data_IF_883014732598
#
_entry.id   IF_883014732598
#
_cell.length_a   1.000
_cell.length_b   1.000
_cell.length_c   1.000
_cell.angle_alpha   90.00
_cell.angle_beta   90.00
_cell.angle_gamma   90.00
#
_symmetry.space_group_name_H-M   'P 1'
#
loop_
_entity.id
_entity.type
_entity.pdbx_description
1 polymer ?
#
# COMPACT_ATOMS: atom_id res chain seq x y z
N UNK A 1 -9.84 -18.86 2.61
CA UNK A 1 -9.32 -18.97 1.66
C UNK A 1 -10.05 -20.00 1.06
N UNK A 2 -9.79 -21.19 1.66
CA UNK A 2 -10.82 -22.70 1.38
C UNK A 2 -11.82 -22.84 0.41
N UNK A 3 -12.53 -21.84 0.72
CA UNK A 3 -13.80 -21.40 0.49
C UNK A 3 -14.01 -20.36 -0.94
N UNK A 4 -12.70 -19.76 -1.28
CA UNK A 4 -12.74 -18.64 -2.41
C UNK A 4 -13.11 -17.63 -2.09
N UNK A 5 -12.88 -17.17 0.16
CA UNK A 5 -12.98 -16.08 0.33
C UNK A 5 -11.73 -15.44 0.90
N UNK A 6 -11.22 -13.96 0.58
CA UNK A 6 -10.55 -13.74 1.32
C UNK A 6 -10.82 -12.57 2.39
N UNK A 7 -10.29 -11.92 3.94
CA UNK A 7 -11.45 -11.01 4.43
C UNK A 7 -9.57 -9.42 4.20
N UNK A 8 -10.14 -9.02 3.57
CA UNK A 8 -9.73 -7.45 3.21
C UNK A 8 -9.76 -6.21 4.50
N UNK A 9 -8.77 -6.25 4.25
CA UNK A 9 -8.89 -4.53 5.78
C UNK A 9 -8.45 -3.49 4.77
N UNK A 10 -9.12 -2.29 5.03
CA UNK A 10 -8.23 -0.81 5.07
C UNK A 10 -8.29 -0.12 6.38
N UNK A 11 -7.40 0.72 6.27
CA UNK A 11 -7.01 1.18 7.79
C UNK A 11 -6.37 2.56 7.62
N UNK A 12 -7.08 3.51 8.24
CA UNK A 12 -6.31 4.76 8.39
C UNK A 12 -5.63 5.33 9.52
N UNK A 13 -4.52 5.00 10.16
CA UNK A 13 -3.39 5.52 11.52
C UNK A 13 -4.18 6.63 11.58
N UNK A 14 -3.72 6.80 13.12
CA UNK A 14 -3.33 8.04 13.64
C UNK A 14 -2.15 8.45 13.14
N UNK A 15 -1.74 9.64 12.13
CA UNK A 15 -0.65 10.16 12.03
C UNK A 15 -0.01 11.12 12.66
N UNK A 16 1.13 11.47 12.34
CA UNK A 16 1.80 12.45 12.73
C UNK A 16 3.01 13.16 11.27
N UNK A 17 2.72 14.10 10.98
CA UNK A 17 3.91 14.79 9.56
C UNK A 17 4.95 14.77 10.25
N UNK A 18 6.13 13.98 9.03
CA UNK A 18 7.65 13.99 9.19
C UNK A 18 7.75 12.74 10.50
N UNK A 19 7.10 12.31 11.16
CA UNK A 19 7.29 11.63 12.52
C UNK A 19 7.32 9.63 11.91
N UNK A 20 8.49 9.22 11.59
CA UNK A 20 8.05 8.05 10.76
C UNK A 20 7.73 6.74 12.09
N UNK A 21 8.80 7.16 13.03
CA UNK A 21 8.54 5.88 13.83
C UNK A 21 7.52 5.83 14.62
N UNK A 22 6.57 7.12 15.16
CA UNK A 22 4.98 7.12 15.87
C UNK A 22 4.19 6.47 14.82
N UNK A 23 4.10 6.82 13.27
CA UNK A 23 3.64 6.39 12.22
C UNK A 23 3.72 4.99 11.88
N UNK A 24 4.66 4.09 11.70
CA UNK A 24 4.93 2.75 11.95
C UNK A 24 4.64 1.96 13.02
N UNK A 25 4.67 2.75 14.36
CA UNK A 25 4.43 1.99 15.69
C UNK A 25 2.58 1.78 15.01
N UNK A 26 1.87 3.07 15.55
CA UNK A 26 0.42 2.53 14.82
C UNK A 26 0.35 2.34 13.23
N UNK A 27 0.94 1.83 12.33
CA UNK A 27 0.64 0.84 11.04
C UNK A 27 0.79 -0.38 11.89
N UNK A 28 1.96 -0.91 12.75
CA UNK A 28 2.03 -2.11 12.99
C UNK A 28 0.89 -2.84 14.16
N UNK A 29 0.63 -1.53 14.97
CA UNK A 29 -0.67 -2.25 15.79
C UNK A 29 -1.92 -2.52 15.04
N UNK A 30 -2.00 -1.43 13.82
CA UNK A 30 -3.00 -1.94 13.33
C UNK A 30 -2.83 -3.09 12.24
N UNK A 31 -2.25 -3.75 12.02
CA UNK A 31 -1.72 -4.69 11.41
C UNK A 31 -2.34 -5.74 12.54
N UNK A 32 -1.91 -6.26 13.52
CA UNK A 32 -2.14 -7.02 14.79
C UNK A 32 -3.37 -6.89 14.26
N UNK A 33 -4.31 -5.45 14.87
CA UNK A 33 -5.61 -5.69 15.27
C UNK A 33 -6.24 -6.49 13.90
N UNK A 34 -5.56 -6.36 12.58
CA UNK A 34 -6.88 -6.86 11.39
C UNK A 34 -6.31 -8.16 11.81
N UNK A 35 -4.86 -8.60 12.37
CA UNK A 35 -4.90 -9.85 12.00
C UNK A 35 -5.59 -10.83 12.90
N UNK A 36 -6.26 -10.20 14.08
CA UNK A 36 -6.80 -10.52 14.96
C UNK A 36 -8.61 -10.82 14.44
N UNK A 37 -8.65 -10.22 13.30
CA UNK A 37 -9.93 -10.21 12.69
C UNK A 37 -10.14 -11.35 11.31
N UNK A 38 -8.38 -11.98 11.17
CA UNK A 38 -8.34 -12.46 10.22
C UNK A 38 -7.98 -11.36 8.94
N UNK A 39 -7.54 -10.65 8.54
CA UNK A 39 -7.41 -9.79 7.12
C UNK A 39 -6.80 -10.76 6.77
N UNK A 40 -6.15 -10.82 5.50
CA UNK A 40 -5.51 -11.82 4.59
C UNK A 40 -4.72 -10.27 3.45
N UNK A 41 -5.30 -9.47 3.13
CA UNK A 41 -4.64 -8.11 2.42
C UNK A 41 -5.88 -7.24 3.44
N UNK A 42 -4.34 -6.53 3.48
CA UNK A 42 -4.06 -5.54 4.61
C UNK A 42 -3.74 -3.73 3.85
N UNK A 43 -4.26 -2.62 3.25
CA UNK A 43 -4.07 -1.58 2.98
C UNK A 43 -4.43 -0.34 4.12
N UNK A 44 -2.80 0.11 3.86
CA UNK A 44 -2.98 2.02 4.03
C UNK A 44 -3.07 2.60 3.38
N UNK A 45 -3.15 3.92 3.51
CA UNK A 45 -3.05 5.23 2.97
C UNK A 45 -1.59 5.41 2.07
N UNK A 46 -1.59 6.31 1.43
CA UNK A 46 -0.20 7.14 0.76
C UNK A 46 0.31 7.77 1.66
N UNK A 47 1.55 7.38 1.39
CA UNK A 47 2.64 8.11 1.87
C UNK A 47 2.55 7.96 3.84
N UNK A 48 1.42 6.80 4.30
CA UNK A 48 1.90 7.04 5.06
C UNK A 48 2.89 6.56 6.99
N UNK A 49 3.52 6.35 5.95
CA UNK A 49 4.65 6.42 7.06
C UNK A 49 5.71 7.78 7.16
N UNK A 50 5.52 8.51 6.70
CA UNK A 50 5.83 9.60 6.63
C UNK A 50 4.44 11.01 6.70
N UNK A 51 3.63 10.68 6.77
CA UNK A 51 2.29 11.46 6.73
C UNK A 51 2.69 12.17 5.02
N UNK A 52 1.40 12.54 3.84
CA UNK A 52 1.46 13.45 3.42
C UNK A 52 1.81 14.49 3.02
N UNK A 53 1.49 14.77 3.90
CA UNK A 53 1.60 16.77 4.22
C UNK A 53 2.75 16.80 4.61
N UNK A 54 3.88 16.45 4.13
CA UNK A 54 5.21 16.87 4.64
C UNK A 54 5.85 18.03 4.10
N UNK A 55 5.46 18.44 2.69
CA UNK A 55 6.10 19.76 2.20
C UNK A 55 7.11 19.72 1.55
N UNK A 56 7.99 20.97 1.69
CA UNK A 56 9.04 20.82 1.58
C UNK A 56 10.68 19.75 2.41
N UNK A 57 9.71 19.05 3.30
CA UNK A 57 10.31 17.89 4.13
C UNK A 57 10.86 16.88 3.20
N UNK A 58 10.51 16.71 2.64
CA UNK A 58 10.73 15.87 1.24
C UNK A 58 11.97 15.85 0.60
N UNK A 59 12.57 17.14 1.15
CA UNK A 59 13.77 17.36 0.06
C UNK A 59 14.91 16.58 1.45
N UNK A 60 14.34 16.47 2.65
CA UNK A 60 15.76 15.89 3.58
C UNK A 60 15.60 14.56 3.11
N UNK A 61 17.42 14.49 3.60
CA UNK A 61 17.63 13.14 3.27
C UNK A 61 16.97 12.19 4.40
N UNK A 62 17.37 12.91 5.89
CA UNK A 62 17.03 12.08 7.06
C UNK A 62 15.40 11.54 7.30
N UNK A 63 14.64 12.13 6.17
CA UNK A 63 13.00 12.06 6.32
C UNK A 63 12.87 10.79 5.73
N UNK A 64 14.05 10.77 4.59
CA UNK A 64 13.80 9.39 3.33
C UNK A 64 14.65 8.43 3.36
N UNK A 65 15.68 8.76 4.60
CA UNK A 65 16.69 7.41 4.96
C UNK A 65 15.35 6.98 6.30
N UNK A 66 14.75 7.48 7.30
CA UNK A 66 14.27 7.20 8.36
C UNK A 66 12.67 6.62 7.66
N UNK A 67 12.09 6.85 6.43
CA UNK A 67 10.86 6.17 5.98
C UNK A 67 11.18 4.84 5.63
N UNK A 68 12.66 4.25 5.48
CA UNK A 68 13.50 2.92 4.84
C UNK A 68 13.57 2.43 6.48
N UNK A 69 14.20 3.43 7.32
CA UNK A 69 14.49 2.59 8.45
C UNK A 69 13.45 1.83 9.11
N UNK A 70 11.81 2.55 8.80
CA UNK A 70 10.28 2.65 9.63
C UNK A 70 9.99 1.64 8.43
N UNK A 71 9.96 1.43 7.22
CA UNK A 71 9.73 0.43 6.16
C UNK A 71 10.36 -0.93 6.42
N UNK A 72 11.89 -1.10 6.32
CA UNK A 72 11.69 -2.53 7.05
C UNK A 72 11.35 -2.98 8.46
N UNK A 73 11.58 -1.74 9.44
CA UNK A 73 10.73 -2.30 11.02
C UNK A 73 9.12 -2.66 10.57
N UNK A 74 8.21 -1.70 9.56
CA UNK A 74 7.18 -2.93 9.59
C UNK A 74 7.17 -3.85 8.98
N UNK A 75 7.94 -4.51 7.84
CA UNK A 75 8.32 -5.58 7.77
C UNK A 75 8.13 -7.08 8.79
N UNK A 76 9.83 -6.20 9.25
CA UNK A 76 9.95 -7.23 10.56
C UNK A 76 8.88 -7.52 11.86
N UNK A 77 8.58 -6.55 12.25
CA UNK A 77 7.90 -6.73 13.76
C UNK A 77 6.20 -7.17 12.62
N UNK A 78 5.81 -7.33 12.17
CA UNK A 78 4.77 -8.01 11.12
C UNK A 78 5.12 -9.72 10.15
N UNK A 79 6.32 -10.05 10.83
CA UNK A 79 6.92 -11.39 9.87
C UNK A 79 6.08 -12.13 10.43
N UNK A 80 5.02 -12.60 11.29
CA UNK A 80 4.66 -13.74 11.60
C UNK A 80 2.80 -13.15 11.54
N UNK A 81 2.73 -12.09 10.67
CA UNK A 81 1.35 -11.81 10.63
C UNK A 81 0.74 -12.63 8.49
N UNK A 82 0.12 -13.61 8.62
CA UNK A 82 -0.24 -14.18 7.43
C UNK A 82 -1.23 -13.44 6.74
N UNK A 83 -0.96 -12.22 6.39
CA UNK A 83 -0.68 -11.07 5.50
C UNK A 83 -0.48 -10.75 4.17
N UNK A 84 -0.92 -10.00 2.89
CA UNK A 84 -0.23 -9.61 2.75
C UNK A 84 -0.46 -8.04 3.01
N UNK A 85 0.19 -7.09 3.24
CA UNK A 85 0.28 -5.67 3.77
C UNK A 85 0.94 -4.83 2.61
N UNK A 86 0.26 -3.25 2.10
CA UNK A 86 0.42 -2.55 1.52
C UNK A 86 0.43 -1.23 2.75
N UNK A 87 1.79 -0.55 2.28
CA UNK A 87 2.10 0.53 3.15
C UNK A 87 2.60 2.04 1.89
N UNK A 88 2.54 3.16 2.36
CA UNK A 88 2.80 3.92 1.27
C UNK A 88 3.83 4.61 1.57
N UNK A 89 5.13 5.52 1.20
CA UNK A 89 6.32 5.83 1.16
C UNK A 89 7.06 6.82 0.40
N UNK A 90 7.67 7.84 0.39
CA UNK A 90 8.73 8.43 -0.46
C UNK A 90 10.09 7.79 -0.28
N UNK A 91 10.49 7.15 -2.20
CA UNK A 91 11.00 6.64 -2.21
C UNK A 91 12.25 7.05 -3.17
N UNK A 92 13.79 7.53 -2.93
CA UNK A 92 14.88 7.42 -3.88
C UNK A 92 15.00 6.60 -4.78
N UNK A 93 15.23 6.86 -6.14
CA UNK A 93 15.20 6.13 -6.91
C UNK A 93 16.65 6.86 -8.03
N UNK A 94 17.59 6.58 -8.15
CA UNK A 94 18.24 7.11 -9.14
C UNK A 94 18.39 8.73 -9.65
N UNK A 95 18.71 9.29 -8.14
CA UNK A 95 18.18 10.91 -7.80
C UNK A 95 16.94 11.16 -8.19
N UNK A 96 15.78 10.60 -8.19
CA UNK A 96 14.84 11.08 -8.35
C UNK A 96 13.71 10.69 -7.10
N UNK A 97 12.48 11.23 -6.90
CA UNK A 97 11.77 10.98 -5.88
C UNK A 97 10.68 10.68 -6.24
N UNK A 98 10.03 9.22 -5.98
CA UNK A 98 9.17 8.66 -6.38
C UNK A 98 8.10 8.33 -4.94
N UNK A 99 6.47 8.66 -4.78
CA UNK A 99 5.57 8.31 -4.07
C UNK A 99 5.18 6.49 -4.97
N UNK A 100 5.62 5.85 -3.25
CA UNK A 100 5.37 4.48 -3.70
C UNK A 100 4.52 3.95 -2.55
N UNK A 101 3.89 2.84 -3.64
CA UNK A 101 3.30 1.60 -2.73
C UNK A 101 4.08 0.61 -2.42
N UNK A 102 4.81 0.19 -0.95
CA UNK A 102 5.35 -1.24 -0.46
C UNK A 102 4.35 -2.17 -0.30
N UNK A 103 4.49 -3.30 -1.05
CA UNK A 103 3.87 -4.54 -0.70
C UNK A 103 4.88 -5.91 0.07
N UNK A 104 4.32 -5.66 1.67
CA UNK A 104 5.23 -6.91 2.42
C UNK A 104 4.43 -7.90 2.41
N UNK A 105 4.75 -9.09 3.10
CA UNK A 105 4.68 -10.16 3.20
C UNK A 105 5.45 -11.29 3.95
N UNK A 106 5.20 -11.71 5.39
CA UNK A 106 6.01 -12.39 6.29
C UNK A 106 7.53 -11.65 5.99
N UNK A 107 7.62 -10.79 6.66
CA UNK A 107 9.01 -9.82 6.77
C UNK A 107 9.43 -9.47 5.48
N UNK A 108 9.21 -9.99 4.50
CA UNK A 108 9.65 -9.39 2.86
C UNK A 108 9.08 -8.50 2.37
N UNK A 109 9.88 -7.82 1.65
CA UNK A 109 9.65 -6.56 1.26
C UNK A 109 9.07 -6.98 -0.16
N UNK A 110 8.37 -7.47 -0.72
CA UNK A 110 8.01 -7.77 -2.09
C UNK A 110 8.41 -7.11 -3.86
N UNK A 111 7.97 -5.48 -2.87
CA UNK A 111 8.32 -5.11 -4.41
C UNK A 111 7.45 -3.54 -4.49
N UNK A 112 7.82 -2.31 -4.77
CA UNK A 112 7.64 -1.15 -4.70
C UNK A 112 6.85 -0.71 -6.02
N UNK A 113 5.60 -0.33 -6.03
CA UNK A 113 5.12 0.18 -7.03
C UNK A 113 4.43 1.66 -7.04
N UNK A 114 5.31 1.84 -7.96
CA UNK A 114 5.53 4.06 -7.79
C UNK A 114 4.13 4.47 -8.49
N UNK A 115 3.61 5.84 -8.43
CA UNK A 115 2.38 6.50 -8.75
C UNK A 115 2.50 6.98 -10.28
N UNK A 116 2.22 6.55 -10.88
CA UNK A 116 2.00 7.09 -12.60
C UNK A 116 1.42 8.46 -12.55
N UNK A 117 0.23 8.97 -12.14
CA UNK A 117 -0.53 10.13 -12.23
C UNK A 117 -0.22 11.16 -11.20
N UNK A 118 0.65 12.00 -11.24
CA UNK A 118 0.91 13.18 -9.85
C UNK A 118 -0.24 14.33 -9.99
N UNK A 119 -0.80 14.65 -9.21
CA UNK A 119 -2.09 15.74 -9.78
C UNK A 119 -0.77 16.88 -9.12
N UNK A 120 -1.27 17.73 -9.93
CA UNK A 120 -0.47 19.30 -9.90
C UNK A 120 -1.41 20.13 -10.00
N UNK A 121 -3.21 20.06 -9.56
CA UNK A 121 -3.12 21.46 -10.20
C UNK A 121 -4.29 21.55 -8.51
N UNK A 122 -4.95 22.90 -8.58
CA UNK A 122 -5.66 23.30 -7.54
C UNK A 122 -4.64 23.49 -6.29
N UNK A 123 -4.65 22.25 -5.43
CA UNK A 123 -4.52 22.40 -3.90
C UNK A 123 -2.95 21.58 -4.14
N UNK A 124 -3.12 20.84 -5.16
CA UNK A 124 -1.77 19.72 -4.71
C UNK A 124 -0.92 20.00 -6.03
N UNK A 125 -0.10 19.67 -4.98
CA UNK A 125 1.94 20.11 -5.43
C UNK A 125 2.90 18.87 -6.14
N UNK A 126 2.25 17.87 -5.81
CA UNK A 126 2.71 16.68 -5.96
C UNK A 126 4.52 16.47 -6.98
N UNK A 127 3.98 17.35 -8.21
CA UNK A 127 4.55 17.27 -8.76
C UNK A 127 6.42 18.21 -8.74
N UNK A 128 5.88 19.32 -7.33
CA UNK A 128 7.24 19.65 -6.89
C UNK A 128 8.44 18.63 -6.34
N UNK A 129 7.81 17.76 -5.99
CA UNK A 129 8.68 16.70 -4.70
C UNK A 129 8.78 15.35 -5.80
N UNK A 130 7.94 14.64 -6.69
CA UNK A 130 7.95 13.11 -6.91
C UNK A 130 8.32 13.41 -8.64
N UNK A 131 8.32 12.54 -9.23
CA UNK A 131 8.57 12.06 -10.58
C UNK A 131 7.25 10.77 -10.56
N UNK A 132 6.85 10.92 -11.79
CA UNK A 132 5.86 9.97 -12.42
C UNK A 132 6.38 8.66 -12.76
N UNK A 133 6.15 7.55 -12.17
CA UNK A 133 6.51 6.24 -12.14
C UNK A 133 6.13 5.78 -13.50
N UNK A 134 5.59 6.00 -14.79
CA UNK A 134 5.03 5.72 -15.99
C UNK A 134 6.10 4.78 -16.52
N UNK A 135 7.35 5.11 -16.73
CA UNK A 135 8.21 4.59 -17.07
C UNK A 135 9.15 3.88 -16.64
N UNK A 136 9.00 3.59 -15.33
CA UNK A 136 9.63 3.21 -13.92
C UNK A 136 9.92 1.66 -14.41
N UNK A 137 11.02 0.84 -14.21
CA UNK A 137 11.07 -0.44 -14.30
C UNK A 137 13.00 -0.64 -14.02
N UNK A 138 12.82 -1.61 -13.20
CA UNK A 138 14.13 -1.29 -12.10
C UNK A 138 13.86 -2.39 -10.81
N UNK A 139 15.49 -2.24 -10.08
CA UNK A 139 15.46 -2.85 -9.24
C UNK A 139 15.86 -1.86 -7.79
N UNK A 140 15.71 -2.05 -6.78
CA UNK A 140 16.22 -0.88 -5.67
C UNK A 140 17.03 -1.63 -4.42
N UNK A 141 17.91 -1.74 -3.85
CA UNK A 141 18.16 -2.88 -2.92
C UNK A 141 18.33 -1.92 -1.60
N UNK A 142 17.94 -2.60 -0.82
CA UNK A 142 17.20 -2.41 0.88
C UNK A 142 18.21 -3.13 1.80
N UNK A 143 19.45 -2.22 2.40
CA UNK A 143 20.09 -3.09 3.24
C UNK A 143 19.42 -3.16 4.65
N UNK A 144 18.97 -4.08 5.06
CA UNK A 144 17.96 -4.94 5.81
C UNK A 144 18.54 -4.61 7.16
N UNK A 145 19.99 -5.11 7.13
CA UNK A 145 20.32 -5.14 8.45
C UNK A 145 20.99 -3.44 8.67
N UNK A 146 21.62 -3.03 8.28
CA UNK A 146 22.05 -1.84 8.10
C UNK A 146 20.76 -0.91 9.01
N UNK A 147 19.48 -0.86 8.22
CA UNK A 147 18.40 -0.62 8.47
C UNK A 147 18.05 -1.10 9.53
N UNK A 148 17.90 -2.49 10.35
CA UNK A 148 17.42 -3.00 11.25
C UNK A 148 18.35 -2.29 12.57
N UNK A 149 19.94 -2.69 11.95
CA UNK A 149 20.37 -1.98 13.25
C UNK A 149 20.20 -0.43 13.82
N UNK A 150 19.50 0.72 12.69
CA UNK A 150 19.22 1.77 13.43
C UNK A 150 17.99 1.72 14.10
N UNK A 151 16.86 1.22 13.76
CA UNK A 151 16.30 1.19 14.97
C UNK A 151 16.14 0.41 15.98
N UNK A 152 16.95 -0.57 16.15
CA UNK A 152 17.16 -1.44 17.74
C UNK A 152 18.05 -0.38 18.46
N UNK A 153 19.19 0.36 17.80
CA UNK A 153 20.06 1.58 18.63
C UNK A 153 19.35 2.44 18.84
N UNK A 154 18.01 2.86 18.24
CA UNK A 154 17.32 3.85 19.00
C UNK A 154 16.07 3.47 20.32
N UNK A 155 15.89 2.18 19.78
CA UNK A 155 14.78 1.62 21.24
C UNK A 155 16.15 1.46 22.66
N UNK A 156 17.14 1.09 22.08
CA UNK A 156 18.01 0.96 23.76
C UNK A 156 18.59 2.39 24.24
N UNK A 157 18.48 3.59 23.05
CA UNK A 157 18.65 4.56 24.16
C UNK A 157 17.94 5.32 25.08
N UNK A 158 16.22 4.87 24.63
CA UNK A 158 15.57 5.37 26.18
C UNK A 158 15.13 5.01 26.97
N UNK A 159 16.28 4.11 27.22
CA UNK A 159 16.14 3.18 28.67
C UNK A 159 17.34 4.06 29.42
N UNK A 160 18.06 4.65 28.65
CA UNK A 160 19.26 6.19 29.75
C UNK A 160 18.27 7.05 30.37
N UNK A 161 18.29 6.93 31.32
CA UNK A 161 17.65 8.23 32.06
C UNK A 161 19.20 8.81 32.06
N UNK A 162 19.29 9.81 31.59
CA UNK A 162 20.14 10.98 31.63
C UNK A 162 19.92 11.64 32.56
N UNK A 163 20.60 11.33 34.25
CA UNK A 163 21.28 11.97 34.85
C UNK A 163 22.37 13.58 34.28
N UNK A 164 22.26 14.78 33.89
CA UNK A 164 22.40 15.42 33.76
C UNK A 164 23.53 16.23 35.17
N UNK A 165 24.84 15.55 35.38
CA UNK A 165 25.43 16.45 35.92
C UNK A 165 26.38 17.23 35.38
N UNK A 166 25.44 18.79 35.31
CA UNK A 166 26.08 19.78 35.44
C UNK A 166 27.73 20.15 35.95
N UNK A 167 28.97 19.75 35.22
CA UNK A 167 30.43 20.07 35.62
C UNK A 167 30.41 21.29 34.86
N UNK A 168 31.33 22.30 35.13
CA UNK A 168 31.54 23.46 34.80
C UNK A 168 32.51 23.19 33.45
N UNK A 169 32.08 24.50 32.51
CA UNK A 169 33.35 24.29 31.61
C UNK A 169 34.07 25.30 31.81
N UNK A 170 35.51 25.21 31.92
CA UNK A 170 37.03 25.81 31.91
C UNK A 170 37.63 24.86 31.33
N UNK A 171 38.48 25.71 30.25
CA UNK A 171 40.02 25.14 29.42
C UNK A 171 39.80 25.00 28.00
N UNK A 172 40.23 26.18 27.16
CA UNK A 172 41.14 26.29 26.45
C UNK A 172 42.74 25.71 26.92
N UNK A 173 42.96 24.39 25.47
CA UNK A 173 44.25 24.06 25.44
C UNK A 173 44.64 23.39 24.19
N UNK A 174 45.91 24.12 23.56
CA UNK A 174 45.95 24.17 22.57
C UNK A 174 46.42 22.87 21.98
N UNK A 175 46.13 22.55 20.43
CA UNK A 175 46.70 21.79 19.28
C UNK A 175 48.32 21.95 18.97
N UNK A 176 48.75 20.56 19.66
CA UNK A 176 50.21 20.20 18.79
C UNK A 176 49.85 19.28 17.89
N UNK A 177 50.64 19.69 16.66
CA UNK A 177 50.55 18.44 15.56
C UNK A 177 51.83 17.58 15.71
N UNK A 178 50.99 16.00 15.51
CA UNK A 178 52.16 15.18 15.57
C UNK A 178 52.22 14.86 13.87
N UNK A 179 53.63 14.70 13.66
CA UNK A 179 54.34 14.40 12.34
C UNK A 179 53.99 12.64 11.80
N UNK A 180 54.09 12.84 10.30
CA UNK A 180 54.40 11.59 9.62
C UNK A 180 55.10 10.79 10.08
N UNK A 181 55.15 9.78 9.66
CA UNK A 181 55.96 8.36 9.15
C UNK A 181 55.12 7.36 9.83
N UNK A 182 54.68 6.22 8.81
CA UNK A 182 55.32 4.97 8.59
C UNK A 182 55.01 4.17 7.31
N UNK A 183 55.70 3.74 6.50
CA UNK A 183 55.30 2.94 5.81
C UNK A 183 54.35 1.53 5.76
N UNK A 184 53.66 1.30 4.36
CA UNK A 184 53.08 -0.03 4.69
C UNK A 184 53.68 -1.36 4.54
N UNK A 185 53.30 -2.49 5.49
CA UNK A 185 53.56 -3.67 5.11
C UNK A 185 52.66 -4.82 4.24
N UNK A 186 53.37 -5.38 3.34
CA UNK A 186 53.43 -5.89 2.37
C UNK A 186 52.19 -7.22 2.85
N UNK A 187 51.17 -7.28 2.48
CA UNK A 187 49.83 -8.17 2.96
C UNK A 187 49.96 -9.54 1.74
N UNK A 188 50.05 -10.32 2.27
CA UNK A 188 50.44 -11.69 1.54
C UNK A 188 49.27 -12.33 0.87
N UNK A 189 49.06 -12.49 -0.44
CA UNK A 189 48.09 -12.48 -1.18
C UNK A 189 47.83 -14.22 -1.24
N UNK A 190 47.71 -15.14 -0.26
CA UNK A 190 46.97 -16.08 -0.27
C UNK A 190 45.75 -16.76 1.10
N UNK A 191 44.94 -15.62 1.30
CA UNK A 191 43.83 -15.94 2.16
C UNK A 191 42.37 -16.00 1.16
N UNK A 192 42.12 -17.24 0.71
CA UNK A 192 40.68 -17.41 -0.44
C UNK A 192 39.98 -17.15 0.80
N UNK A 193 39.08 -15.55 1.19
CA UNK A 193 38.56 -15.40 2.18
C UNK A 193 37.01 -16.40 1.29
N UNK A 194 36.32 -17.18 1.60
CA UNK A 194 35.19 -17.37 0.97
C UNK A 194 34.07 -16.34 1.52
N UNK A 195 34.12 -15.47 0.44
CA UNK A 195 33.10 -14.34 0.40
C UNK A 195 31.89 -14.97 0.44
N UNK A 196 31.16 -14.84 2.18
CA UNK A 196 29.63 -15.11 1.84
C UNK A 196 29.19 -13.84 1.01
N UNK A 197 28.71 -14.54 0.14
CA UNK A 197 27.71 -13.57 -1.17
C UNK A 197 26.22 -13.52 -0.22
N UNK A 198 26.69 -11.95 0.54
CA UNK A 198 25.86 -10.95 0.81
C UNK A 198 24.22 -10.81 -0.66
N UNK A 199 23.54 -12.00 0.17
CA UNK A 199 22.32 -11.96 -0.92
C UNK A 199 21.81 -10.65 -0.93
N UNK A 200 22.04 -9.83 -1.58
CA UNK A 200 21.47 -8.70 -1.79
C UNK A 200 20.02 -8.49 -2.88
N UNK A 201 19.03 -8.56 -1.66
CA UNK A 201 17.88 -8.48 -2.40
C UNK A 201 17.45 -7.36 -2.87
N UNK A 202 17.60 -7.55 -4.65
CA UNK A 202 16.97 -6.37 -5.42
C UNK A 202 15.29 -6.91 -5.48
N UNK A 203 15.26 -5.65 -5.03
CA UNK A 203 13.54 -5.54 -5.09
C UNK A 203 12.77 -4.91 -6.17
N UNK A 204 11.91 -5.39 -6.77
CA UNK A 204 11.69 -4.49 -7.88
C UNK A 204 10.63 -3.57 -8.00
N UNK A 205 11.27 -2.53 -8.34
CA UNK A 205 10.38 -0.74 -8.68
C UNK A 205 9.84 -0.59 -9.65
N UNK A 206 8.56 -0.72 -10.32
CA UNK A 206 7.59 -0.93 -11.72
C UNK A 206 6.36 -0.70 -11.05
N UNK A 207 5.92 0.46 -11.72
CA UNK A 207 4.03 0.46 -11.93
C UNK A 207 3.16 -0.53 -12.29
N UNK A 208 4.17 -1.72 -12.91
CA UNK A 208 3.60 -2.99 -13.36
C UNK A 208 3.86 -3.85 -12.84
N UNK A 209 3.00 -4.42 -11.72
CA UNK A 209 3.56 -5.42 -10.75
C UNK A 209 2.57 -5.96 -10.54
N UNK A 210 2.32 -7.47 -10.37
CA UNK A 210 1.28 -8.41 -9.87
C UNK A 210 2.14 -9.02 -8.75
N UNK A 211 1.06 -9.06 -7.46
CA UNK A 211 1.31 -9.83 -6.39
C UNK A 211 0.60 -10.88 -6.49
N UNK A 212 1.08 -12.20 -6.64
CA UNK A 212 0.29 -13.84 -6.85
C UNK A 212 0.43 -14.34 -5.51
N UNK A 213 -0.58 -14.62 -4.69
CA UNK A 213 -1.00 -15.68 -4.05
C UNK A 213 -0.45 -17.17 -4.40
N UNK A 214 0.20 -17.56 -3.93
CA UNK A 214 0.88 -19.39 -4.22
C UNK A 214 -0.10 -20.44 -3.72
N UNK A 215 -0.72 -20.08 -2.55
CA UNK A 215 -1.74 -21.32 -2.35
C UNK A 215 -3.30 -20.95 -2.84
N UNK A 216 -3.07 -19.67 -3.60
CA UNK A 216 -4.71 -19.60 -4.18
C UNK A 216 -4.07 -18.83 -5.90
N UNK A 217 -3.36 -19.25 -6.81
CA UNK A 217 -2.86 -18.58 -7.28
C UNK A 217 -3.82 -17.47 -8.88
N UNK A 218 -5.33 -18.12 -7.86
CA UNK A 218 -6.58 -17.00 -8.70
C UNK A 218 -6.67 -16.01 -8.15
N UNK A 219 -5.78 -15.10 -7.08
CA UNK A 219 -6.03 -14.31 -6.26
C UNK A 219 -4.30 -13.48 -6.94
N UNK A 220 -5.20 -13.06 -7.20
CA UNK A 220 -3.61 -11.42 -8.32
C UNK A 220 -4.33 -10.57 -7.80
N UNK A 221 -2.89 -9.69 -7.12
CA UNK A 221 -3.60 -8.31 -6.66
C UNK A 221 -2.38 -7.09 -7.67
N UNK A 222 -2.81 -6.33 -7.66
CA UNK A 222 -1.78 -5.28 -8.34
C UNK A 222 -2.47 -3.62 -7.62
N UNK A 223 -1.32 -2.94 -7.24
CA UNK A 223 -1.71 -1.64 -6.72
C UNK A 223 -1.69 -0.05 -7.63
N UNK A 224 -2.52 0.66 -7.08
CA UNK A 224 -2.60 1.64 -7.75
C UNK A 224 -2.48 2.97 -6.85
N UNK A 225 -2.03 4.55 -6.91
CA UNK A 225 -2.28 5.55 -5.54
C UNK A 225 -2.55 6.45 -6.12
N UNK A 226 -3.79 7.02 -5.65
CA UNK A 226 -5.04 7.69 -4.91
C UNK A 226 -5.26 8.21 -6.44
N UNK A 227 -4.72 9.63 -6.90
CA UNK A 227 -4.87 10.45 -8.68
C UNK A 227 -5.37 9.24 -9.82
N UNK A 228 -4.11 8.01 -9.66
CA UNK A 228 -4.50 7.23 -10.38
C UNK A 228 -5.49 6.54 -11.13
N UNK A 229 -6.66 6.53 -10.10
CA UNK A 229 -8.17 6.26 -10.11
C UNK A 229 -8.91 6.92 -10.82
N UNK A 230 -8.28 8.56 -10.99
CA UNK A 230 -9.48 9.79 -11.28
C UNK A 230 -8.95 10.16 -12.27
N UNK A 231 -8.45 9.81 -13.04
CA UNK A 231 -7.95 10.31 -14.84
C UNK A 231 -8.89 8.68 -15.52
N UNK A 232 -9.06 9.49 -16.52
CA UNK A 232 -9.93 8.75 -17.72
C UNK A 232 -9.77 7.31 -17.87
N UNK A 233 -8.28 6.94 -18.16
CA UNK A 233 -7.81 5.38 -18.02
C UNK A 233 -6.58 5.16 -17.02
N UNK A 234 -6.93 4.85 -15.38
CA UNK A 234 -6.68 4.49 -14.87
C UNK A 234 -5.62 3.60 -15.03
N UNK A 235 -4.22 3.21 -14.20
CA UNK A 235 -3.99 2.07 -14.53
C UNK A 235 -4.39 0.48 -14.04
N UNK A 236 -5.34 0.63 -13.28
CA UNK A 236 -5.40 -0.17 -12.66
C UNK A 236 -6.99 -1.25 -14.32
N UNK A 237 -6.61 -0.54 -15.36
CA UNK A 237 -7.44 -1.06 -16.34
C UNK A 237 -6.72 -2.12 -16.83
N UNK A 238 -5.04 -1.62 -16.97
CA UNK A 238 -3.44 -2.43 -18.09
C UNK A 238 -3.72 -3.40 -16.85
N UNK A 239 -3.77 -3.52 -15.06
CA UNK A 239 -3.52 -4.44 -14.53
C UNK A 239 -4.64 -5.59 -14.10
N UNK A 240 -5.64 -5.28 -14.79
CA UNK A 240 -7.05 -6.25 -14.71
C UNK A 240 -6.62 -7.00 -15.92
N UNK A 241 -6.41 -6.67 -16.99
CA UNK A 241 -6.27 -7.05 -18.19
C UNK A 241 -4.63 -8.10 -18.13
N UNK A 242 -4.10 -7.14 -17.24
CA UNK A 242 -2.77 -9.08 -16.82
C UNK A 242 -2.89 -9.49 -15.92
N UNK A 243 -4.12 -10.02 -15.57
CA UNK A 243 -4.34 -10.85 -14.03
C UNK A 243 -5.19 -10.54 -12.47
N UNK A 244 -4.95 -9.40 -12.76
CA UNK A 244 -5.10 -8.86 -11.28
C UNK A 244 -6.76 -8.88 -11.18
N UNK A 245 -7.09 -9.42 -10.22
CA UNK A 245 -8.67 -9.40 -9.77
C UNK A 245 -8.76 -8.82 -8.38
N UNK A 246 -7.91 -8.42 -7.78
CA UNK A 246 -7.90 -7.65 -6.73
C UNK A 246 -7.20 -6.24 -6.96
N UNK A 247 -7.75 -5.11 -6.62
CA UNK A 247 -7.05 -3.74 -7.01
C UNK A 247 -6.97 -2.99 -5.23
N UNK A 248 -5.77 -2.37 -5.18
CA UNK A 248 -5.23 -1.81 -3.68
C UNK A 248 -5.02 -0.57 -4.44
N UNK A 249 -5.97 0.93 -3.81
CA UNK A 249 -5.30 1.91 -3.74
C UNK A 249 -5.40 2.44 -2.64
N UNK A 250 -3.94 3.03 -2.58
CA UNK A 250 -3.01 4.12 -1.59
C UNK A 250 -3.72 5.27 -1.57
N UNK A 251 -4.55 5.88 -0.70
CA UNK A 251 -4.93 7.14 -1.26
C UNK A 251 -4.42 8.85 -0.30
N UNK A 252 -4.81 9.92 -0.40
CA UNK A 252 -4.87 10.75 0.53
C UNK A 252 -5.18 11.75 0.19
N UNK A 253 -6.35 11.74 -0.16
CA UNK A 253 -7.66 12.30 -1.03
C UNK A 253 -8.17 13.03 -0.44
N UNK A 254 -7.87 15.15 -0.71
CA UNK A 254 -8.81 15.44 0.47
C UNK A 254 -9.95 15.43 0.39
N UNK A 255 -10.96 16.42 1.48
CA UNK A 255 -12.28 16.41 1.69
C UNK A 255 -12.82 17.66 1.27
N UNK A 256 -13.75 17.56 -0.04
CA UNK A 256 -14.55 18.94 -0.52
C UNK A 256 -15.70 18.56 -0.27
N UNK A 257 -16.90 19.37 0.13
CA UNK A 257 -18.33 18.99 0.26
C UNK A 257 -18.70 18.37 -0.98
N UNK A 258 -19.03 17.22 -1.14
CA UNK A 258 -19.99 16.58 -2.06
C UNK A 258 -18.88 15.74 -2.72
N UNK A 259 -17.37 15.29 -2.66
CA UNK A 259 -16.61 14.41 -2.92
C UNK A 259 -16.76 13.11 -2.15
N UNK A 260 -17.16 12.71 -1.33
CA UNK A 260 -17.35 11.62 -1.24
C UNK A 260 -18.04 10.58 -1.47
N UNK A 261 -19.53 11.47 -2.37
CA UNK A 261 -20.49 10.83 -3.01
C UNK A 261 -19.68 10.58 -4.39
N UNK A 262 -18.60 11.36 -4.78
CA UNK A 262 -17.95 11.09 -6.18
C UNK A 262 -16.92 10.11 -6.03
N UNK A 263 -16.31 9.79 -5.05
CA UNK A 263 -15.25 8.85 -4.82
C UNK A 263 -16.06 7.45 -4.51
N UNK A 264 -16.78 7.37 -3.91
CA UNK A 264 -17.69 6.40 -3.96
C UNK A 264 -18.05 5.63 -5.26
N UNK A 265 -18.54 6.59 -5.98
CA UNK A 265 -18.94 6.08 -7.25
C UNK A 265 -17.77 6.10 -7.89
N UNK A 266 -16.80 6.37 -8.12
CA UNK A 266 -15.53 5.86 -8.88
C UNK A 266 -15.10 4.48 -8.54
N UNK A 267 -14.96 4.54 -6.94
CA UNK A 267 -14.67 2.98 -6.87
C UNK A 267 -15.29 1.78 -7.03
N UNK A 268 -16.45 1.73 -7.14
CA UNK A 268 -17.90 1.25 -7.10
C UNK A 268 -17.73 1.11 -8.52
N UNK A 269 -17.71 1.86 -9.82
CA UNK A 269 -17.52 1.88 -11.05
C UNK A 269 -16.68 1.32 -11.44
N UNK A 270 -15.03 1.50 -11.02
CA UNK A 270 -14.20 0.72 -11.34
C UNK A 270 -14.04 -0.59 -10.86
N UNK A 271 -14.39 -0.98 -9.61
CA UNK A 271 -14.34 -2.12 -9.19
C UNK A 271 -15.70 -2.76 -10.25
N UNK A 272 -16.59 -2.84 -10.42
CA UNK A 272 -17.67 -2.88 -11.22
C UNK A 272 -17.29 -3.50 -12.91
N UNK A 273 -16.63 -2.37 -13.17
CA UNK A 273 -16.19 -2.44 -15.20
C UNK A 273 -14.79 -3.45 -15.01
N UNK A 274 -13.86 -3.71 -14.22
CA UNK A 274 -12.90 -4.44 -14.27
C UNK A 274 -13.09 -5.84 -13.40
N UNK A 275 -14.45 -6.02 -13.29
CA UNK A 275 -15.04 -7.05 -12.35
C UNK A 275 -13.93 -7.73 -11.30
N UNK A 276 -13.59 -6.98 -10.49
CA UNK A 276 -12.56 -6.99 -9.01
C UNK A 276 -13.07 -6.97 -7.73
N UNK A 277 -12.24 -7.11 -6.54
CA UNK A 277 -12.51 -6.68 -5.43
C UNK A 277 -11.45 -5.18 -5.96
N UNK A 278 -11.97 -4.05 -4.67
CA UNK A 278 -11.14 -2.92 -5.27
C UNK A 278 -11.47 -2.27 -3.55
N UNK A 279 -9.49 -2.41 -2.95
CA UNK A 279 -9.54 -1.70 -1.62
C UNK A 279 -8.97 -0.23 -1.52
N UNK A 280 -9.51 0.37 -1.03
CA UNK A 280 -9.28 1.70 -1.24
C UNK A 280 -9.39 2.40 0.63
N UNK A 281 -8.01 2.92 0.84
CA UNK A 281 -7.44 3.68 2.03
C UNK A 281 -6.66 5.06 1.89
N UNK A 282 -7.65 6.01 2.74
CA UNK A 282 -6.93 7.36 2.45
C UNK A 282 -6.76 7.96 4.04
N UNK A 283 -5.72 8.54 3.87
CA UNK A 283 -5.44 9.77 5.07
C UNK A 283 -6.38 10.29 6.13
N UNK A 284 -6.59 10.57 6.86
CA UNK A 284 -7.58 11.10 8.04
C UNK A 284 -7.00 12.08 8.59
N UNK A 285 -7.22 12.27 10.13
CA UNK A 285 -6.95 12.99 11.19
C UNK A 285 -5.69 12.72 11.50
N UNK A 286 -4.58 13.94 11.66
CA UNK A 286 -3.03 13.57 11.91
C UNK A 286 -2.61 14.55 10.92
N UNK A 287 -3.07 14.26 9.66
CA UNK A 287 -2.18 15.28 8.65
C UNK A 287 -2.36 16.94 8.48
N UNK A 288 -1.42 17.85 8.18
CA UNK A 288 -1.62 19.45 8.20
C UNK A 288 -2.71 19.55 7.26
N UNK A 289 -3.57 20.47 8.26
CA UNK A 289 -4.61 21.16 7.71
C UNK A 289 -4.36 22.68 6.93
N UNK A 290 -3.76 22.97 6.88
CA UNK A 290 -2.57 24.26 6.18
C UNK A 290 -3.67 24.66 4.50
N UNK A 291 -3.77 23.55 3.93
CA UNK A 291 -4.33 23.55 2.86
C UNK A 291 -5.77 22.93 2.39
N UNK A 292 -5.59 21.79 3.42
CA UNK A 292 -6.23 20.73 2.82
C UNK A 292 -7.05 19.89 4.32
N UNK A 293 -7.96 19.51 4.08
CA UNK A 293 -8.35 18.52 5.37
C UNK A 293 -8.39 17.06 4.86
N UNK A 294 -8.05 15.73 6.10
CA UNK A 294 -8.46 14.61 5.10
C UNK A 294 -9.81 13.80 5.67
N UNK A 295 -10.07 12.81 5.29
CA UNK A 295 -11.79 12.71 6.07
C UNK A 295 -11.69 10.66 6.57
N UNK A 296 -10.28 10.56 5.86
CA UNK A 296 -10.62 8.84 6.37
C UNK A 296 -11.58 8.13 5.75
N UNK A 297 -11.95 8.30 4.50
CA UNK A 297 -13.16 7.75 4.10
C UNK A 297 -13.08 6.32 3.05
N UNK A 298 -12.00 5.24 3.72
CA UNK A 298 -12.02 4.20 3.93
C UNK A 298 -13.03 3.71 2.86
N UNK A 299 -12.95 2.34 1.38
CA UNK A 299 -13.94 1.67 0.69
C UNK A 299 -13.44 0.49 -0.04
N UNK A 300 -14.17 -0.53 0.55
CA UNK A 300 -14.19 -1.89 -0.04
C UNK A 300 -15.50 -2.24 -0.81
N UNK A 301 -15.31 -2.68 -2.39
CA UNK A 301 -16.09 -2.68 -2.99
C UNK A 301 -15.41 -4.40 -3.63
N UNK A 302 -16.52 -4.47 -4.03
CA UNK A 302 -16.38 -6.29 -4.94
C UNK A 302 -17.92 -6.15 -6.33
N UNK A 303 -17.29 -6.14 -7.30
CA UNK A 303 -18.26 -5.81 -8.69
C UNK A 303 -19.07 -4.89 -8.75
N UNK A 304 -18.36 -4.03 -8.17
CA UNK A 304 -19.65 -2.49 -8.13
C UNK A 304 -20.31 -2.81 -6.54
N UNK A 305 -20.39 -3.51 -5.99
CA UNK A 305 -21.16 -3.34 -4.88
C UNK A 305 -20.40 -2.81 -3.74
N UNK A 306 -20.34 -2.00 -2.72
CA UNK A 306 -19.39 -1.19 -2.23
C UNK A 306 -20.27 -2.23 -0.41
N UNK A 307 -18.83 -3.00 -0.01
CA UNK A 307 -18.96 -3.85 1.10
C UNK A 307 -19.24 -3.73 2.20
N UNK A 308 -18.34 -2.62 2.38
CA UNK A 308 -17.60 -1.38 3.37
C UNK A 308 -17.44 -0.12 3.30
N UNK A 309 -18.01 1.03 4.26
CA UNK A 309 -17.25 1.93 4.41
C UNK A 309 -17.12 2.64 5.46
N UNK A 310 -16.03 3.47 5.47
CA UNK A 310 -15.80 4.04 7.36
C UNK A 310 -17.01 4.99 7.32
N UNK A 311 -16.55 5.71 8.15
CA UNK A 311 -17.13 7.09 8.60
C UNK A 311 -16.30 8.13 8.43
N UNK A 312 -16.32 8.90 8.05
CA UNK A 312 -15.58 10.64 7.64
C UNK A 312 -15.58 10.84 8.86
N UNK A 313 -14.21 11.15 8.47
CA UNK A 313 -13.96 12.59 10.23
C UNK A 313 -13.70 11.40 11.53
N UNK A 314 -12.88 10.28 11.19
CA UNK A 314 -12.83 9.48 12.38
C UNK A 314 -11.57 8.62 11.74
N UNK A 315 -10.42 8.19 12.40
CA UNK A 315 -9.62 7.26 12.01
C UNK A 315 -10.15 5.88 12.35
N UNK A 316 -9.32 4.76 11.78
CA UNK A 316 -9.81 3.29 11.89
C UNK A 316 -9.82 2.35 10.89
N UNK A 317 -10.51 1.07 11.06
CA UNK A 317 -9.88 -0.21 10.38
C UNK A 317 -11.80 -0.29 9.78
N UNK A 318 -11.89 -0.83 8.67
CA UNK A 318 -13.22 -1.46 7.61
C UNK A 318 -12.55 -2.93 7.52
N UNK A 319 -13.88 -3.90 7.87
CA UNK A 319 -13.42 -4.93 6.94
C UNK A 319 -14.11 -5.55 6.10
N UNK A 320 -14.14 -6.39 4.91
CA UNK A 320 -14.82 -7.24 4.24
C UNK A 320 -14.55 -8.72 3.81
N UNK A 321 -15.23 -9.47 3.40
CA UNK A 321 -15.35 -10.56 2.83
C UNK A 321 -15.43 -10.91 1.53
N UNK A 322 -14.21 -11.07 0.31
CA UNK A 322 -13.96 -10.70 -0.88
C UNK A 322 -14.37 -12.41 -1.59
N UNK A 323 -15.49 -12.41 -2.28
CA UNK A 323 -15.34 -13.78 -2.86
C UNK A 323 -14.57 -13.63 -4.54
N UNK A 324 -13.61 -14.00 -4.32
CA UNK A 324 -12.91 -14.58 -5.26
C UNK A 324 -13.23 -15.20 -6.35
N UNK A 325 -13.42 -16.20 -6.09
CA UNK A 325 -14.27 -17.46 -6.79
C UNK A 325 -15.46 -17.06 -7.64
N UNK A 326 -16.26 -16.32 -7.10
CA UNK A 326 -17.35 -15.69 -7.67
C UNK A 326 -16.90 -14.47 -8.70
N UNK A 327 -15.74 -13.72 -8.40
CA UNK A 327 -15.38 -12.33 -9.13
C UNK A 327 -14.23 -13.52 -10.65
N UNK A 328 -13.62 -14.41 -10.39
CA UNK A 328 -12.84 -15.68 -11.45
C UNK A 328 -14.67 -16.03 -12.16
N UNK A 329 -15.42 -15.99 -11.58
CA UNK A 329 -16.67 -17.08 -12.64
C UNK A 329 -16.87 -16.10 -13.06
N UNK A 330 -17.79 -14.34 -12.95
CA UNK A 330 -18.14 -14.09 -13.52
C UNK A 330 -17.01 -13.26 -14.77
N UNK A 331 -15.85 -12.79 -14.52
CA UNK A 331 -15.01 -13.10 -15.72
C UNK A 331 -14.64 -13.94 -16.79
N UNK A 332 -14.89 -15.42 -16.21
CA UNK A 332 -15.04 -16.05 -17.43
C UNK A 332 -15.96 -16.29 -17.84
N UNK A 333 -17.18 -15.52 -17.36
CA UNK A 333 -18.73 -15.43 -18.71
C UNK A 333 -18.41 -14.01 -19.26
N UNK A 334 -17.41 -13.25 -19.23
CA UNK A 334 -17.31 -12.36 -19.78
C UNK A 334 -16.52 -12.33 -21.17
N UNK A 335 -17.27 -12.52 -22.89
CA UNK A 335 -16.69 -12.71 -23.49
C UNK A 335 -17.11 -11.38 -24.43
N UNK A 336 -16.79 -10.22 -23.95
CA UNK A 336 -16.17 -8.84 -24.84
C UNK A 336 -15.13 -8.71 -24.61
N UNK A 337 -14.51 -9.07 -22.92
CA UNK A 337 -13.15 -8.78 -22.35
C UNK A 337 -12.99 -10.22 -21.78
N UNK A 338 -11.56 -10.48 -22.20
CA UNK A 338 -10.66 -11.53 -21.54
C UNK A 338 -9.81 -10.90 -20.75
N UNK A 339 -9.32 -10.95 -19.50
CA UNK A 339 -8.68 -10.80 -18.19
C UNK A 339 -6.86 -11.72 -18.61
N UNK A 340 -6.31 -11.38 -19.09
CA UNK A 340 -5.24 -12.35 -19.32
C UNK A 340 -4.38 -12.14 -20.18
N UNK A 341 -3.02 -11.84 -19.69
CA UNK A 341 -1.85 -10.96 -20.33
C UNK A 341 -1.83 -11.17 -22.21
N UNK A 342 -1.92 -12.56 -22.45
CA UNK A 342 -1.55 -13.08 -23.92
C UNK A 342 -2.82 -12.76 -24.86
N UNK A 343 -3.96 -11.52 -23.90
CA UNK A 343 -5.11 -11.30 -24.37
C UNK A 343 -5.39 -10.00 -24.82
N UNK A 344 -4.66 -9.39 -24.17
CA UNK A 344 -4.81 -7.64 -23.74
C UNK A 344 -4.99 -7.46 -25.09
N UNK A 345 -5.96 -5.83 -24.71
CA UNK A 345 -5.75 -4.82 -25.86
C UNK A 345 -4.84 -4.16 -26.77
N UNK A 346 -4.26 -4.00 -27.85
CA UNK A 346 -3.02 -2.88 -28.18
C UNK A 346 -2.70 -2.30 -27.77
N UNK A 347 -1.75 -1.78 -27.20
CA UNK A 347 -1.49 -0.65 -26.58
C UNK A 347 -1.72 -1.14 -25.00
N UNK A 348 -2.48 -2.07 -24.48
CA UNK A 348 -1.99 -2.59 -23.11
C UNK A 348 -1.03 -4.06 -23.14
N UNK A 349 -0.30 -4.27 -24.04
CA UNK A 349 0.49 -5.15 -23.97
C UNK A 349 1.76 -4.82 -23.59
N UNK A 350 1.59 -4.66 -22.26
CA UNK A 350 2.74 -4.14 -21.23
C UNK A 350 3.44 -5.31 -20.66
N UNK A 351 5.01 -5.35 -20.40
CA UNK A 351 5.57 -6.40 -19.68
C UNK A 351 4.79 -5.87 -18.11
N UNK A 352 4.95 -7.38 -17.13
CA UNK A 352 4.77 -6.85 -15.91
C UNK A 352 5.69 -7.91 -14.75
N UNK A 353 6.06 -7.52 -13.76
CA UNK A 353 7.09 -8.22 -12.97
C UNK A 353 5.64 -8.36 -12.19
N UNK A 354 6.64 -10.35 -11.49
CA UNK A 354 5.17 -11.10 -10.71
C UNK A 354 6.18 -10.99 -9.35
N UNK A 355 5.49 -10.58 -8.19
CA UNK A 355 6.11 -10.92 -6.83
C UNK A 355 4.99 -11.77 -6.45
N UNK A 356 5.64 -13.02 -5.70
CA UNK A 356 4.73 -14.18 -5.10
C UNK A 356 4.76 -13.97 -3.88
N UNK A 357 3.56 -14.61 -3.10
CA UNK A 357 3.52 -14.61 -1.48
C UNK A 357 2.87 -15.43 -1.30
N UNK A 358 2.85 -15.89 -0.24
CA UNK A 358 2.33 -16.67 0.81
C UNK A 358 1.32 -16.64 1.64
N UNK A 359 0.08 -17.53 2.11
CA UNK A 359 -1.19 -17.57 2.76
C UNK A 359 -1.24 -18.58 3.65
N UNK A 360 -1.76 -19.02 5.01
CA UNK A 360 -2.33 -20.19 5.61
C UNK A 360 -3.63 -20.24 4.46
N UNK A 361 -3.71 -21.83 3.81
CA UNK A 361 -4.99 -22.17 3.35
C UNK A 361 -5.94 -22.47 4.58
N UNK A 362 -6.73 -21.34 5.29
CA UNK A 362 -7.78 -21.72 6.34
C UNK A 362 -9.04 -21.49 5.78
N UNK A 363 -10.09 -21.66 6.46
CA UNK A 363 -11.14 -21.47 5.88
C UNK A 363 -11.35 -20.22 6.86
N UNK A 364 -12.12 -18.89 5.70
CA UNK A 364 -12.62 -17.92 6.20
C UNK A 364 -13.57 -17.41 7.08
N UNK A 365 -13.40 -16.97 8.37
CA UNK A 365 -14.21 -16.61 8.92
C UNK A 365 -15.34 -15.34 8.63
N UNK A 366 -16.41 -16.00 7.78
CA UNK A 366 -17.57 -15.00 7.01
C UNK A 366 -17.89 -14.21 8.13
N UNK A 367 -17.76 -12.64 7.98
CA UNK A 367 -18.95 -11.88 8.52
C UNK A 367 -19.88 -11.70 7.65
N UNK A 368 -19.70 -11.49 6.35
CA UNK A 368 -20.49 -11.13 5.36
C UNK A 368 -21.81 -11.52 5.51
N UNK A 369 -23.08 -11.04 5.19
CA UNK A 369 -24.14 -11.34 5.27
C UNK A 369 -24.90 -11.83 4.23
N UNK A 370 -25.55 -12.98 3.78
CA UNK A 370 -26.28 -13.50 2.49
C UNK A 370 -27.76 -13.51 2.69
N UNK A 371 -28.21 -12.65 1.61
CA UNK A 371 -29.52 -12.96 1.72
C UNK A 371 -30.29 -13.69 1.83
N UNK A 372 -31.00 -14.60 2.22
CA UNK A 372 -32.09 -15.61 2.05
C UNK A 372 -32.97 -15.83 1.06
N UNK A 373 -32.81 -14.55 0.90
CA UNK A 373 -33.56 -14.23 -0.78
C UNK A 373 -33.45 -13.28 -1.44
N UNK A 374 -32.50 -13.66 -2.38
CA UNK A 374 -31.29 -12.94 -2.84
C UNK A 374 -32.19 -12.21 -4.15
N UNK A 375 -33.03 -12.69 -4.38
CA UNK A 375 -34.33 -12.38 -5.62
C UNK A 375 -35.37 -11.26 -5.49
N UNK A 376 -35.50 -11.50 -3.86
CA UNK A 376 -36.50 -10.66 -3.57
C UNK A 376 -35.93 -9.28 -2.15
N UNK A 377 -36.09 -8.00 -2.68
CA UNK A 377 -35.50 -7.27 -1.57
C UNK A 377 -36.13 -7.23 -0.34
N UNK A 378 -35.29 -6.69 0.97
CA UNK A 378 -36.22 -6.76 2.36
C UNK A 378 -36.74 -5.34 1.72
N UNK A 379 -36.72 -4.18 1.36
CA UNK A 379 -36.85 -2.45 1.28
C UNK A 379 -38.23 -3.01 1.00
N UNK A 380 -39.25 -2.35 0.88
CA UNK A 380 -40.43 -2.31 0.47
C UNK A 380 -40.45 -1.95 -1.01
N UNK A 381 -40.49 -0.39 -0.86
CA UNK A 381 -40.18 0.57 -2.04
C UNK A 381 -38.92 -0.17 -3.07
N UNK A 382 -38.13 -0.53 -2.78
CA UNK A 382 -36.72 -1.36 -3.88
C UNK A 382 -37.77 -2.61 -4.14
N UNK A 383 -39.11 -3.37 -3.35
CA UNK A 383 -39.33 -4.54 -3.68
C UNK A 383 -41.04 -3.80 -5.06
N UNK A 384 -41.28 -2.82 -4.45
CA UNK A 384 -42.78 -2.52 -5.59
C UNK A 384 -41.83 -1.82 -7.05
N UNK A 385 -40.84 -1.62 -6.95
CA UNK A 385 -39.97 -0.79 -7.78
C UNK A 385 -39.87 -2.33 -8.95
N UNK A 386 -39.17 -3.29 -8.33
CA UNK A 386 -38.51 -4.46 -9.04
C UNK A 386 -39.57 -5.45 -9.37
N UNK A 387 -40.60 -5.42 -8.94
CA UNK A 387 -41.89 -5.84 -9.63
C UNK A 387 -42.57 -5.00 -10.53
N UNK A 388 -42.61 -3.56 -10.73
CA UNK A 388 -42.66 -3.10 -11.67
C UNK A 388 -41.64 -2.88 -12.93
N UNK A 389 -40.66 -2.72 -12.63
CA UNK A 389 -39.78 -3.28 -13.56
C UNK A 389 -39.99 -4.67 -14.12
N UNK A 390 -40.28 -5.96 -13.60
CA UNK A 390 -40.49 -7.17 -14.32
C UNK A 390 -41.91 -7.16 -14.79
N UNK A 391 -42.86 -7.04 -14.35
CA UNK A 391 -44.20 -6.14 -15.19
C UNK A 391 -44.23 -5.28 -16.56
N UNK A 392 -43.41 -4.43 -16.75
CA UNK A 392 -43.05 -4.07 -17.51
C UNK A 392 -42.18 -4.61 -18.76
N UNK A 393 -41.25 -5.28 -18.31
CA UNK A 393 -40.42 -6.43 -18.86
C UNK A 393 -40.92 -7.40 -20.04
N UNK A 394 -42.19 -7.85 -18.97
CA UNK A 394 -43.05 -8.79 -19.59
C UNK A 394 -44.04 -8.13 -20.67
N UNK A 395 -44.68 -7.13 -20.30
CA UNK A 395 -45.27 -6.73 -21.17
C UNK A 395 -44.97 -6.03 -22.41
N UNK A 396 -43.46 -5.97 -22.50
CA UNK A 396 -42.58 -5.40 -23.80
C UNK A 396 -42.60 -6.49 -24.77
N UNK A 397 -42.14 -7.78 -23.99
CA UNK A 397 -41.77 -8.58 -24.60
C UNK A 397 -42.98 -9.66 -25.27
#
# INVERSE_FOLDING_TARGET
>A
MKDGFIKAAAGTPDVRVADCEFNATEIIRMVHEMEEQGAKVMVFPELCITAYTCGDLFWQENLLEEAKVQLVRIAEETADVDALIFVGLPLEYKGKLYNVAAGLNHGEILGFVPKINLPNYNEFYEARYFTSGENLDGTVHIDRDVYRARYESDTESDDVEFEIEMSEFDGFEELEELEEDEEPDYIDENDEEEDEELYEEDIWISPNMIFTCEEMPKLQIAAEICEDLWVPNPPSVAHAYHGANLIVNLSASDEVVGKDSYRRSLVSAQSARLLCGYIYATAGEGESTQDVVYGGQNLIAENGTILAESRRFVNGIIYADLDIHRLDNERRRMTTCQFAPDLAPEGQDISYNEALFTLEREETKLTRKFDSRPFVPGIKEERERRCDEILNIQAMG
#
